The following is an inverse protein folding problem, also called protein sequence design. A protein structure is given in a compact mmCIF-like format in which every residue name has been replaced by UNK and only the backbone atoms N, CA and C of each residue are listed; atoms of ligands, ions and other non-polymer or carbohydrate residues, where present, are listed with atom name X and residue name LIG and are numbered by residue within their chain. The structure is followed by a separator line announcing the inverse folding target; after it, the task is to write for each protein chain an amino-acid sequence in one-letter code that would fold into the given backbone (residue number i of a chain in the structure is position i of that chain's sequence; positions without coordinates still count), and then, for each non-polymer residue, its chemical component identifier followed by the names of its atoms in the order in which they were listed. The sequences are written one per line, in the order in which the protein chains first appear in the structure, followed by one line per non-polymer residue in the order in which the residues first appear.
data_IF_823227400592
#
_entry.id   IF_823227400592
#
_cell.length_a   1.000
_cell.length_b   1.000
_cell.length_c   1.000
_cell.angle_alpha   90.00
_cell.angle_beta   90.00
_cell.angle_gamma   90.00
#
_symmetry.space_group_name_H-M   'P 1'
#
loop_
_entity.id
_entity.type
_entity.pdbx_description
1 polymer ?
#
# COMPACT_ATOMS: atom_id res chain seq x y z
N UNK A 1 80.40 1.68 -22.20
CA UNK A 1 78.79 1.81 -22.25
C UNK A 1 78.46 0.63 -23.36
N UNK A 2 78.22 -0.19 -22.13
CA UNK A 2 77.22 -1.24 -22.89
C UNK A 2 76.09 -1.63 -22.15
N UNK A 3 74.58 -1.61 -22.67
CA UNK A 3 73.68 -1.84 -21.76
C UNK A 3 73.19 -3.10 -22.10
N UNK A 4 73.50 -3.85 -21.09
CA UNK A 4 72.88 -5.36 -21.47
C UNK A 4 71.35 -5.27 -20.70
N UNK A 5 70.59 -5.75 -22.00
CA UNK A 5 69.33 -5.99 -22.00
C UNK A 5 69.36 -7.40 -21.61
N UNK A 6 68.93 -7.55 -20.13
CA UNK A 6 68.62 -8.78 -19.56
C UNK A 6 67.17 -9.28 -20.29
N UNK A 7 66.98 -10.13 -20.67
CA UNK A 7 65.52 -11.13 -21.70
C UNK A 7 65.14 -11.94 -20.65
N UNK A 8 64.41 -11.35 -19.81
CA UNK A 8 64.08 -12.14 -18.95
C UNK A 8 63.01 -13.72 -20.21
N UNK A 9 63.63 -14.52 -19.59
CA UNK A 9 62.81 -15.66 -20.49
C UNK A 9 61.27 -16.09 -19.46
N UNK A 10 60.60 -15.75 -19.75
CA UNK A 10 59.23 -16.05 -19.42
C UNK A 10 58.96 -17.85 -19.43
N UNK A 11 59.50 -18.01 -17.98
CA UNK A 11 59.09 -19.86 -18.26
C UNK A 11 57.41 -19.98 -18.41
N UNK A 12 57.51 -21.20 -18.92
CA UNK A 12 56.35 -22.23 -19.65
C UNK A 12 55.41 -22.23 -17.80
N UNK A 13 55.72 -21.87 -16.64
CA UNK A 13 55.55 -21.87 -15.80
C UNK A 13 54.02 -21.01 -15.16
N UNK A 14 53.90 -19.60 -15.78
CA UNK A 14 53.61 -18.74 -15.81
C UNK A 14 51.84 -18.61 -16.64
N UNK A 15 51.62 -19.65 -17.77
CA UNK A 15 50.67 -20.03 -18.21
C UNK A 15 49.97 -21.35 -18.07
N UNK A 16 50.49 -21.91 -16.76
CA UNK A 16 50.11 -22.62 -16.25
C UNK A 16 49.21 -22.72 -15.21
N UNK A 17 49.94 -21.86 -14.42
CA UNK A 17 49.71 -20.87 -13.10
C UNK A 17 48.29 -20.11 -14.36
N UNK A 18 48.06 -19.35 -14.94
CA UNK A 18 47.03 -18.71 -15.36
C UNK A 18 45.92 -19.49 -15.99
N UNK A 19 46.05 -20.38 -16.49
CA UNK A 19 45.34 -21.40 -16.87
C UNK A 19 44.42 -22.14 -15.88
N UNK A 20 45.29 -22.48 -14.39
CA UNK A 20 44.50 -22.82 -13.28
C UNK A 20 43.73 -21.88 -12.46
N UNK A 21 44.03 -20.88 -12.71
CA UNK A 21 43.00 -19.66 -11.97
C UNK A 21 42.07 -19.59 -13.33
N UNK A 22 41.96 -20.07 -14.62
CA UNK A 22 40.86 -19.57 -15.46
C UNK A 22 39.74 -20.89 -15.01
N UNK A 23 40.15 -21.59 -14.90
CA UNK A 23 39.43 -22.97 -14.57
C UNK A 23 38.84 -22.87 -12.73
N UNK A 24 39.86 -22.35 -12.23
CA UNK A 24 38.93 -22.02 -10.62
C UNK A 24 37.60 -20.98 -11.03
N UNK A 25 38.62 -19.90 -11.18
CA UNK A 25 37.08 -19.23 -11.54
C UNK A 25 36.05 -19.61 -12.27
N UNK A 26 36.53 -20.31 -13.67
CA UNK A 26 35.26 -21.05 -13.97
C UNK A 26 34.44 -22.07 -13.74
N UNK A 27 34.95 -22.77 -12.68
CA UNK A 27 34.03 -24.06 -11.54
C UNK A 27 33.53 -23.07 -10.64
N UNK A 28 33.88 -21.68 -10.25
CA UNK A 28 32.77 -21.10 -9.13
C UNK A 28 32.13 -20.16 -9.64
N UNK A 29 32.05 -19.76 -11.18
CA UNK A 29 31.31 -18.83 -11.69
C UNK A 29 30.10 -20.14 -11.98
N UNK A 30 30.63 -21.53 -12.09
CA UNK A 30 29.40 -22.35 -12.75
C UNK A 30 28.79 -23.01 -11.31
N UNK A 31 29.64 -22.96 -10.15
CA UNK A 31 28.85 -23.42 -9.15
C UNK A 31 27.59 -22.20 -8.52
N UNK A 32 27.99 -21.01 -9.01
CA UNK A 32 27.18 -19.65 -8.89
C UNK A 32 25.81 -19.41 -9.41
N UNK A 33 25.96 -20.26 -10.53
CA UNK A 33 24.98 -20.53 -11.17
C UNK A 33 23.67 -21.00 -11.07
N UNK A 34 23.32 -20.40 -10.42
CA UNK A 34 21.50 -20.70 -9.63
C UNK A 34 20.98 -21.48 -10.69
N UNK A 35 20.68 -22.79 -9.88
CA UNK A 35 20.03 -24.13 -10.61
C UNK A 35 18.80 -23.75 -11.33
N UNK A 36 18.22 -24.28 -12.41
CA UNK A 36 17.34 -23.83 -13.35
C UNK A 36 15.93 -24.19 -12.52
N UNK A 37 16.16 -24.70 -11.48
CA UNK A 37 14.71 -24.69 -10.79
C UNK A 37 14.69 -23.51 -9.29
N UNK A 38 15.69 -23.14 -9.43
CA UNK A 38 16.23 -21.82 -8.29
C UNK A 38 15.93 -20.94 -9.43
N UNK A 39 15.95 -20.45 -10.67
CA UNK A 39 15.45 -19.91 -11.49
C UNK A 39 13.73 -19.78 -11.45
N UNK A 40 13.53 -21.32 -11.90
CA UNK A 40 11.87 -21.28 -12.33
C UNK A 40 11.44 -21.16 -10.81
N UNK A 41 11.75 -20.91 -9.95
CA UNK A 41 10.91 -20.64 -8.78
C UNK A 41 11.23 -19.18 -8.67
N UNK A 42 12.42 -18.22 -8.55
CA UNK A 42 12.13 -16.63 -8.64
C UNK A 42 11.33 -16.62 -9.46
N UNK A 43 11.15 -16.87 -10.72
CA UNK A 43 9.94 -16.28 -12.01
C UNK A 43 9.00 -16.77 -11.07
N UNK A 44 8.48 -18.05 -11.33
CA UNK A 44 7.12 -18.30 -10.08
C UNK A 44 6.67 -17.21 -9.13
N UNK A 45 7.59 -16.70 -8.53
CA UNK A 45 7.52 -16.43 -7.03
C UNK A 45 7.33 -14.36 -7.50
N UNK A 46 7.92 -14.37 -8.59
CA UNK A 46 7.85 -13.17 -9.52
C UNK A 46 6.30 -12.90 -10.30
N UNK A 47 6.04 -13.69 -10.87
CA UNK A 47 4.72 -13.82 -11.33
C UNK A 47 3.58 -14.00 -10.43
N UNK A 48 3.45 -14.68 -8.91
CA UNK A 48 2.88 -14.46 -8.00
C UNK A 48 2.94 -12.96 -7.57
N UNK A 49 4.06 -12.91 -7.21
CA UNK A 49 4.45 -11.11 -6.84
C UNK A 49 3.44 -9.88 -7.90
N UNK A 50 3.13 -10.13 -8.97
CA UNK A 50 2.35 -9.24 -9.70
C UNK A 50 0.91 -9.37 -9.69
N UNK A 51 0.75 -10.78 -9.17
CA UNK A 51 -0.78 -11.15 -8.75
C UNK A 51 -1.72 -10.71 -8.12
N UNK A 52 -0.71 -10.03 -6.85
CA UNK A 52 -0.77 -9.06 -6.01
C UNK A 52 -0.56 -8.13 -5.34
N UNK A 53 -0.55 -7.15 -6.41
CA UNK A 53 0.44 -6.12 -6.03
C UNK A 53 -0.08 -5.02 -5.86
N UNK A 54 -1.68 -4.77 -6.20
CA UNK A 54 -2.17 -3.82 -4.97
C UNK A 54 -2.92 -4.33 -3.57
N UNK A 55 -3.06 -5.65 -3.38
CA UNK A 55 -3.33 -6.06 -2.49
C UNK A 55 -2.40 -5.84 -1.48
N UNK A 56 -1.19 -6.03 -1.94
CA UNK A 56 0.18 -5.95 -0.87
C UNK A 56 0.31 -4.42 -0.93
N UNK A 57 0.05 -3.50 -1.85
CA UNK A 57 0.48 -2.30 -1.37
C UNK A 57 -1.07 -1.54 -0.22
N UNK A 58 -2.57 -2.47 -0.16
CA UNK A 58 -3.25 -2.34 0.78
C UNK A 58 -2.61 -2.72 2.24
N UNK A 59 -2.03 -4.06 1.89
CA UNK A 59 -1.36 -4.37 3.44
C UNK A 59 -0.42 -3.40 3.89
N UNK A 60 0.46 -3.04 2.76
CA UNK A 60 1.15 -1.76 3.33
C UNK A 60 0.79 -0.52 3.68
N UNK A 61 0.19 -0.34 3.03
CA UNK A 61 -0.83 1.45 3.59
C UNK A 61 -1.12 1.19 4.73
N UNK A 62 -1.53 -0.57 5.50
CA UNK A 62 -1.83 -0.36 6.82
C UNK A 62 -0.89 -0.28 7.64
N UNK A 63 0.28 -0.37 7.29
CA UNK A 63 1.32 0.21 8.46
C UNK A 63 1.45 0.74 9.19
N UNK A 64 1.65 0.72 10.73
CA UNK A 64 1.60 2.46 11.51
C UNK A 64 0.12 2.56 11.98
N UNK A 65 -0.75 1.57 11.43
CA UNK A 65 -2.44 1.69 11.97
C UNK A 65 -2.70 0.81 13.30
N UNK A 66 -1.41 0.52 13.86
CA UNK A 66 -1.55 -0.27 14.78
C UNK A 66 -2.40 0.07 16.27
N UNK A 67 -3.40 -0.61 16.62
CA UNK A 67 -4.35 0.20 17.66
C UNK A 67 -5.58 1.04 17.36
N UNK A 68 -5.15 1.06 16.00
CA UNK A 68 -6.34 2.31 15.35
C UNK A 68 -7.64 1.67 15.16
N UNK A 69 -8.73 2.73 15.21
CA UNK A 69 -9.98 2.12 14.98
C UNK A 69 -10.53 1.94 13.30
N UNK A 70 -9.67 2.32 12.60
CA UNK A 70 -9.19 1.97 10.95
C UNK A 70 -8.89 0.97 10.76
N UNK A 71 -7.82 0.47 11.60
CA UNK A 71 -7.00 -0.94 11.11
C UNK A 71 -7.70 -1.57 12.06
N UNK A 72 -8.69 -2.09 12.86
CA UNK A 72 -9.68 -2.85 13.58
C UNK A 72 -11.01 -3.22 12.57
N UNK A 73 -11.35 -2.05 11.97
CA UNK A 73 -12.92 -1.90 11.51
C UNK A 73 -12.06 -2.37 10.01
N UNK A 74 -10.39 -2.54 9.24
CA UNK A 74 -10.52 -3.26 8.36
C UNK A 74 -10.30 -4.55 8.27
N UNK A 75 -10.24 -4.89 9.30
CA UNK A 75 -9.69 -6.54 9.93
C UNK A 75 -11.18 -7.05 10.17
N UNK A 76 -12.09 -6.70 10.70
CA UNK A 76 -13.46 -6.68 11.26
C UNK A 76 -13.99 -6.88 9.65
N UNK A 77 -13.77 -6.21 8.62
CA UNK A 77 -14.40 -6.12 7.17
C UNK A 77 -14.08 -6.86 6.62
N UNK A 78 -12.91 -7.79 6.49
CA UNK A 78 -11.92 -9.01 5.97
C UNK A 78 -12.42 -10.62 6.91
N UNK A 79 -12.77 -10.05 7.79
CA UNK A 79 -12.72 -11.16 8.58
C UNK A 79 -11.59 -12.14 9.17
N UNK A 80 -10.34 -10.85 9.38
CA UNK A 80 -9.05 -11.58 9.81
C UNK A 80 -8.16 -10.96 9.99
N UNK A 81 -6.93 -10.71 10.52
CA UNK A 81 -6.36 -9.76 10.80
C UNK A 81 -5.42 -9.39 9.02
N UNK A 82 -4.95 -8.33 9.34
CA UNK A 82 -3.99 -7.71 8.02
C UNK A 82 -2.79 -7.95 8.24
N UNK A 83 -2.43 -8.64 8.06
CA UNK A 83 -0.48 -9.19 7.91
C UNK A 83 -0.05 -9.50 6.33
N UNK A 84 1.24 -9.72 6.32
CA UNK A 84 1.87 -9.59 4.68
C UNK A 84 1.80 -11.20 4.07
N UNK A 85 0.55 -11.95 4.33
CA UNK A 85 0.82 -13.36 3.70
C UNK A 85 0.49 -13.74 2.34
N UNK A 86 0.60 -14.57 1.85
CA UNK A 86 -0.40 -14.57 0.24
C UNK A 86 -1.59 -15.18 0.80
N UNK A 87 -1.76 -15.55 2.01
CA UNK A 87 -3.03 -16.12 2.39
C UNK A 87 -4.15 -14.82 2.35
N UNK A 88 -3.22 -13.47 3.40
CA UNK A 88 -4.15 -12.16 3.33
C UNK A 88 -4.19 -11.62 1.85
N UNK A 89 -3.42 -11.48 1.10
CA UNK A 89 -3.49 -11.24 -0.50
C UNK A 89 -4.33 -11.64 -0.90
N UNK A 90 -4.43 -13.25 -1.21
CA UNK A 90 -5.72 -14.09 -1.25
C UNK A 90 -6.66 -13.59 -0.91
N UNK A 91 -6.83 -13.45 0.02
CA UNK A 91 -8.52 -13.19 0.56
C UNK A 91 -9.20 -11.75 0.49
N UNK A 92 -7.88 -10.45 0.21
CA UNK A 92 -8.33 -9.40 -0.33
C UNK A 92 -8.67 -9.36 -1.71
N UNK A 93 -8.14 -10.03 -2.47
CA UNK A 93 -8.52 -10.71 -3.88
C UNK A 93 -9.89 -11.01 -4.17
N UNK A 94 -10.02 -11.80 -2.88
CA UNK A 94 -11.37 -12.99 -3.20
C UNK A 94 -12.99 -11.95 -3.03
N UNK A 95 -12.43 -10.77 -1.95
CA UNK A 95 -13.50 -9.75 -1.12
C UNK A 95 -13.75 -8.91 -2.24
N UNK A 96 -12.48 -8.25 -2.89
CA UNK A 96 -12.89 -7.24 -3.54
C UNK A 96 -12.12 -5.54 -2.45
N UNK A 97 -10.75 -5.26 -2.85
CA UNK A 97 -10.37 -4.31 -1.72
C UNK A 97 -11.36 -2.95 -1.87
N UNK A 98 -12.15 -2.50 -2.58
CA UNK A 98 -13.32 -1.70 -2.34
C UNK A 98 -14.43 -1.53 -1.84
N UNK A 99 -14.72 -3.35 -1.65
CA UNK A 99 -15.59 -3.56 -0.52
C UNK A 99 -15.37 -3.78 0.98
N UNK A 100 -13.97 -4.15 0.53
CA UNK A 100 -13.35 -4.29 2.41
C UNK A 100 -12.97 -2.70 2.80
N UNK A 101 -12.65 -1.65 2.06
CA UNK A 101 -12.31 -0.63 2.17
C UNK A 101 -13.32 0.34 2.42
N UNK A 102 -14.46 0.33 2.07
CA UNK A 102 -16.23 0.78 2.24
C UNK A 102 -17.00 0.31 3.06
N UNK A 103 -16.83 -0.83 3.69
CA UNK A 103 -17.24 -1.30 4.90
C UNK A 103 -16.60 -0.89 5.83
N UNK A 104 -15.06 -0.45 6.21
CA UNK A 104 -14.03 -0.44 7.00
C UNK A 104 -14.58 1.13 7.45
N UNK A 105 -14.64 2.42 6.06
CA UNK A 105 -14.87 3.43 6.18
C UNK A 105 -16.16 3.76 6.91
N UNK A 106 -17.04 3.07 6.52
CA UNK A 106 -19.12 2.99 7.07
C UNK A 106 -18.49 2.43 8.30
N UNK A 107 -18.21 1.77 9.40
CA UNK A 107 -17.96 1.40 10.74
C UNK A 107 -17.44 2.33 10.90
N UNK A 108 -16.39 2.97 10.41
CA UNK A 108 -14.69 3.87 11.23
C UNK A 108 -16.20 5.58 11.27
N UNK A 109 -16.86 5.39 10.16
CA UNK A 109 -17.75 6.45 10.34
C UNK A 109 -18.82 6.42 11.25
N UNK A 110 -19.39 5.21 11.68
CA UNK A 110 -20.21 5.31 12.87
C UNK A 110 -20.39 5.91 13.77
N UNK A 111 -18.31 5.28 14.50
CA UNK A 111 -17.89 5.74 15.50
C UNK A 111 -17.52 7.38 15.44
N UNK A 112 -17.70 7.92 14.33
CA UNK A 112 -16.78 9.55 13.98
C UNK A 112 -17.16 10.43 14.98
N UNK A 113 -18.53 10.61 15.77
CA UNK A 113 -19.04 11.42 16.34
C UNK A 113 -18.51 11.29 18.21
N UNK A 114 -17.74 10.26 18.43
CA UNK A 114 -17.34 10.15 19.15
C UNK A 114 -15.73 9.75 19.65
N UNK A 115 -14.77 9.85 18.48
CA UNK A 115 -13.65 9.61 18.17
C UNK A 115 -13.42 10.30 17.01
N UNK A 116 -12.64 11.30 16.61
CA UNK A 116 -12.38 11.78 15.18
C UNK A 116 -11.10 10.80 14.45
N UNK A 117 -11.27 11.21 13.72
CA UNK A 117 -9.96 10.11 12.63
C UNK A 117 -8.38 10.81 13.47
N UNK A 118 -7.78 9.77 13.34
CA UNK A 118 -6.12 10.24 13.94
C UNK A 118 -5.11 10.67 12.53
N UNK A 119 -4.40 11.49 12.51
CA UNK A 119 -3.83 11.34 11.07
C UNK A 119 -3.40 11.36 10.45
N UNK A 120 -2.00 9.67 11.54
CA UNK A 120 -1.62 8.32 11.03
C UNK A 120 -3.41 8.33 10.13
N UNK A 121 -4.64 7.86 10.60
CA UNK A 121 -5.47 7.03 9.77
C UNK A 121 -5.92 8.20 8.36
N UNK A 122 -5.87 9.80 8.57
CA UNK A 122 -6.08 10.16 6.91
C UNK A 122 -5.36 10.57 6.49
N UNK A 123 -3.57 9.94 6.59
CA UNK A 123 -2.97 9.45 5.69
C UNK A 123 -2.83 8.46 5.29
N UNK A 124 -3.33 7.41 5.59
CA UNK A 124 -3.22 5.77 5.29
C UNK A 124 -4.70 5.81 4.28
N UNK A 125 -5.49 6.36 4.53
CA UNK A 125 -6.71 6.40 4.13
C UNK A 125 -6.69 6.67 2.53
N UNK A 126 -5.96 7.73 1.99
CA UNK A 126 -5.22 8.25 0.46
C UNK A 126 -5.07 6.94 -0.14
N UNK A 127 -3.47 6.49 0.56
CA UNK A 127 -3.12 5.05 0.64
C UNK A 127 -3.77 4.07 -0.02
N UNK A 128 -4.70 3.29 1.01
CA UNK A 128 -5.97 2.51 0.85
C UNK A 128 -6.85 2.88 -0.17
N UNK A 129 -7.34 4.10 -0.50
CA UNK A 129 -7.95 4.22 -1.62
C UNK A 129 -7.66 4.42 -2.31
N UNK A 130 -6.71 4.32 -3.30
CA UNK A 130 -5.74 4.44 -3.93
C UNK A 130 -4.97 3.25 -4.60
N UNK A 131 -4.84 2.11 -3.45
CA UNK A 131 -4.31 0.95 -3.54
C UNK A 131 -5.82 0.31 -4.39
N UNK A 132 -6.94 0.17 -3.43
CA UNK A 132 -8.46 -0.01 -3.34
C UNK A 132 -9.24 0.10 -5.30
N UNK A 133 -8.16 1.12 -5.73
CA UNK A 133 -8.93 2.21 -7.40
C UNK A 133 -9.97 2.81 -6.66
N UNK A 134 -10.11 3.53 -5.52
CA UNK A 134 -11.30 4.51 -5.11
C UNK A 134 -10.13 5.71 -4.99
N UNK A 135 -11.59 6.86 -5.01
CA UNK A 135 -10.82 8.24 -4.65
C UNK A 135 -11.82 8.53 -3.17
N UNK A 136 -10.71 9.21 -2.57
CA UNK A 136 -11.59 10.18 -1.69
C UNK A 136 -12.30 11.45 -2.05
N UNK A 137 -13.55 11.73 -1.30
CA UNK A 137 -14.84 12.86 -1.23
C UNK A 137 -14.73 13.66 0.18
N UNK A 138 -13.93 14.42 0.27
CA UNK A 138 -13.70 15.40 1.36
C UNK A 138 -14.35 16.56 1.20
N UNK A 139 -15.80 17.19 1.71
CA UNK A 139 -16.48 18.51 1.21
C UNK A 139 -15.16 19.46 1.86
N UNK A 140 -15.41 20.49 1.92
CA UNK A 140 -14.43 21.66 2.25
C UNK A 140 -15.91 22.30 3.14
N UNK A 141 -15.06 22.51 3.89
CA UNK A 141 -15.60 23.42 5.33
C UNK A 141 -15.93 24.89 4.19
N UNK A 142 -17.40 25.50 5.10
CA UNK A 142 -18.47 26.27 4.18
C UNK A 142 -19.13 25.73 3.31
N UNK A 143 -19.05 24.40 2.82
CA UNK A 143 -20.08 23.91 1.56
C UNK A 143 -21.13 23.78 2.38
N UNK A 144 -22.05 24.22 1.28
CA UNK A 144 -23.77 23.61 1.87
C UNK A 144 -23.82 22.61 1.89
N UNK A 145 -24.35 21.80 2.98
CA UNK A 145 -24.60 20.57 3.73
C UNK A 145 -25.94 19.85 2.82
N UNK A 146 -25.26 18.60 1.93
CA UNK A 146 -26.45 18.00 1.63
C UNK A 146 -26.71 16.99 1.85
N UNK A 147 -28.05 16.56 2.24
CA UNK A 147 -28.63 14.72 2.68
C UNK A 147 -28.22 13.95 2.04
N UNK A 148 -28.23 14.03 0.71
CA UNK A 148 -28.40 13.15 -0.68
C UNK A 148 -26.19 12.32 -0.81
N UNK A 149 -25.75 13.50 -0.68
CA UNK A 149 -24.33 13.48 -0.86
C UNK A 149 -23.72 13.44 0.38
N UNK A 150 -23.79 13.94 1.62
CA UNK A 150 -23.69 13.57 2.98
C UNK A 150 -24.56 12.87 4.27
N UNK A 151 -23.60 12.56 4.74
CA UNK A 151 -23.94 12.32 6.52
C UNK A 151 -23.91 13.16 7.53
N UNK A 152 -24.54 13.81 8.11
CA UNK A 152 -24.76 14.48 9.02
C UNK A 152 -24.15 13.39 10.66
N UNK A 153 -23.12 13.89 10.73
CA UNK A 153 -22.30 13.32 12.46
C UNK A 153 -22.87 13.81 13.51
N UNK A 154 -22.70 15.65 13.69
CA UNK A 154 -23.09 16.08 14.77
C UNK A 154 -23.35 17.47 14.21
N UNK A 155 -23.93 18.43 15.39
CA UNK A 155 -24.22 20.03 15.13
C UNK A 155 -23.70 20.58 15.72
N UNK A 156 -22.92 21.80 15.09
CA UNK A 156 -22.33 22.79 16.16
C UNK A 156 -23.47 24.09 15.89
N UNK A 157 -23.58 24.77 16.86
CA UNK A 157 -23.86 25.97 17.16
C UNK A 157 -22.91 27.12 16.64
N UNK A 158 -23.44 27.39 15.16
CA UNK A 158 -22.75 28.73 14.25
C UNK A 158 -23.72 29.17 13.48
N UNK A 159 -24.85 30.07 14.10
CA UNK A 159 -25.57 31.14 13.48
C UNK A 159 -25.49 31.58 11.93
N UNK A 160 -24.29 32.03 11.90
CA UNK A 160 -23.58 32.84 10.55
C UNK A 160 -23.14 31.60 9.39
N UNK A 161 -23.18 30.14 9.86
CA UNK A 161 -22.76 29.36 9.14
C UNK A 161 -23.75 28.38 8.67
N UNK A 162 -25.14 28.77 9.35
CA UNK A 162 -26.57 27.83 9.35
C UNK A 162 -26.43 26.81 8.27
N UNK A 163 -26.32 25.91 8.14
CA UNK A 163 -26.79 24.47 7.24
C UNK A 163 -25.57 23.84 6.21
N UNK A 164 -23.91 24.95 6.44
CA UNK A 164 -22.97 24.62 5.77
C UNK A 164 -21.88 23.56 7.19
N UNK A 165 -21.29 22.93 5.82
CA UNK A 165 -20.43 21.26 6.53
C UNK A 165 -19.78 22.76 7.30
N UNK A 166 -19.03 22.08 8.48
CA UNK A 166 -18.15 22.53 9.84
C UNK A 166 -16.64 22.20 9.22
N UNK A 167 -16.56 20.39 9.21
CA UNK A 167 -15.43 19.94 9.39
C UNK A 167 -16.19 18.17 8.80
N UNK A 168 -15.42 17.65 8.06
CA UNK A 168 -15.33 16.41 7.53
C UNK A 168 -14.38 15.28 8.42
N UNK A 169 -15.69 14.47 9.30
CA UNK A 169 -14.62 13.55 10.12
C UNK A 169 -14.28 12.42 9.73
N UNK A 170 -14.70 11.72 8.42
CA UNK A 170 -14.59 11.13 8.22
C UNK A 170 -14.84 11.19 6.22
N UNK A 171 -14.04 11.15 5.52
CA UNK A 171 -14.04 11.28 4.33
C UNK A 171 -14.83 10.11 3.11
N UNK A 172 -15.96 10.34 2.25
CA UNK A 172 -16.69 9.88 1.64
C UNK A 172 -15.38 8.81 0.73
N UNK A 173 -16.06 8.06 -0.19
CA UNK A 173 -15.35 7.06 -0.77
C UNK A 173 -16.22 6.80 -2.33
N UNK A 174 -15.67 7.10 -3.67
CA UNK A 174 -15.97 6.78 -4.95
C UNK A 174 -15.11 5.85 -5.83
N UNK A 175 -15.60 4.76 -6.95
CA UNK A 175 -14.60 4.34 -7.73
C UNK A 175 -13.69 5.44 -8.72
N UNK A 176 -12.58 5.14 -8.69
CA UNK A 176 -11.99 6.21 -9.24
C UNK A 176 -12.34 6.04 -10.76
N UNK A 177 -12.58 7.91 -11.57
CA UNK A 177 -12.90 7.92 -12.58
C UNK A 177 -14.90 7.47 -13.11
N UNK A 178 -15.44 7.80 -11.34
CA UNK A 178 -16.87 7.56 -11.30
C UNK A 178 -17.39 8.55 -10.58
N UNK A 179 -18.57 8.75 -10.76
CA UNK A 179 -19.43 9.86 -10.13
C UNK A 179 -19.87 9.58 -9.30
N UNK A 180 -20.44 7.74 -8.69
CA UNK A 180 -20.76 7.49 -7.93
C UNK A 180 -20.43 7.20 -6.61
N UNK A 181 -20.85 7.58 -5.52
CA UNK A 181 -20.16 7.49 -3.91
C UNK A 181 -20.55 5.54 -3.35
N UNK A 182 -19.56 5.03 -3.01
CA UNK A 182 -19.49 4.29 -2.40
C UNK A 182 -19.85 3.91 -0.43
N UNK A 183 -19.35 4.99 -0.50
CA UNK A 183 -19.67 5.40 1.13
C UNK A 183 -19.59 7.26 0.90
N UNK A 184 -20.74 7.88 1.59
CA UNK A 184 -21.04 9.34 1.31
C UNK A 184 -19.93 9.98 2.91
N UNK A 185 -19.11 10.97 2.32
CA UNK A 185 -18.85 11.47 3.81
C UNK A 185 -19.61 11.91 4.98
N UNK A 186 -18.79 11.94 6.48
CA UNK A 186 -19.55 12.11 7.02
C UNK A 186 -19.09 13.04 8.11
N UNK A 187 -19.75 14.37 7.84
CA UNK A 187 -19.61 15.99 8.51
C UNK A 187 -20.24 16.22 9.91
N UNK A 188 -19.65 17.63 10.10
CA UNK A 188 -20.42 18.63 11.05
C UNK A 188 -21.09 19.63 10.16
N UNK A 189 -22.38 20.08 11.22
CA UNK A 189 -23.06 21.25 10.22
C UNK A 189 -23.68 21.77 10.97
N UNK A 190 -23.28 23.56 10.63
CA UNK A 190 -23.12 24.07 12.07
C UNK A 190 -24.98 24.69 12.02
N UNK A 191 -24.90 24.69 12.85
CA UNK A 191 -26.83 25.17 13.77
C UNK A 191 -27.18 26.60 13.59
N UNK A 192 -28.13 27.03 13.91
CA UNK A 192 -28.50 28.40 14.15
C UNK A 192 -29.27 28.19 15.60
#
# INVERSE_FOLDING_TARGET
MAEERSVRHRGPLGIFEAALLLVVAGMVLWLLRPLPAARAAAEAAEELQGTFAAERKFVEACRGLEGSMLLVALEGALGRALDKTAATSAALKARGLDNVLSQAVRERGRQAAQAHLLERERTALGALAAAAGCSLIIPEAGVRFSPTAMDKAVTVSNPAEEGNVVECLVPGLRLAGTDGALVVPRVVVASG
#
